data_IF_489423506333
#
_entry.id   IF_489423506333
#
_cell.length_a   1.000
_cell.length_b   1.000
_cell.length_c   1.000
_cell.angle_alpha   90.00
_cell.angle_beta   90.00
_cell.angle_gamma   90.00
#
_symmetry.space_group_name_H-M   'P 1'
#
loop_
_entity.id
_entity.type
_entity.pdbx_description
1 polymer ?
#
# COMPACT_ATOMS: atom_id res chain seq x y z
N UNK A 1 8.63 22.01 -9.68
CA UNK A 1 9.82 20.99 -10.30
C UNK A 1 8.51 19.87 -9.82
N UNK A 2 7.73 18.83 -10.74
CA UNK A 2 7.10 17.78 -10.24
C UNK A 2 7.89 16.61 -10.16
N UNK A 3 7.53 16.33 -9.06
CA UNK A 3 8.18 14.99 -8.79
C UNK A 3 7.44 13.79 -9.14
N UNK A 4 7.94 13.01 -10.41
CA UNK A 4 7.34 12.15 -10.92
C UNK A 4 8.35 10.62 -10.37
N UNK A 5 7.80 9.33 -10.15
CA UNK A 5 8.50 7.74 -10.39
C UNK A 5 8.91 8.11 -11.98
N UNK A 6 10.48 7.21 -12.06
CA UNK A 6 10.51 6.87 -13.56
C UNK A 6 9.50 5.93 -13.96
N UNK A 7 8.72 5.84 -13.68
CA UNK A 7 7.12 5.19 -14.37
C UNK A 7 6.70 6.15 -15.15
N UNK A 8 7.33 7.41 -15.39
CA UNK A 8 6.80 8.31 -16.59
C UNK A 8 7.93 8.31 -17.43
N UNK A 9 7.93 8.89 -19.05
CA UNK A 9 9.03 8.62 -19.63
C UNK A 9 9.71 10.07 -19.38
N UNK A 10 11.30 9.63 -19.02
CA UNK A 10 12.11 10.89 -19.38
C UNK A 10 12.22 11.34 -20.67
N UNK A 11 11.60 12.22 -21.12
CA UNK A 11 11.78 12.64 -22.62
C UNK A 11 10.66 12.96 -23.58
N UNK A 12 9.33 12.18 -23.29
CA UNK A 12 8.12 12.33 -24.17
C UNK A 12 7.65 13.79 -23.30
N UNK A 13 7.41 14.33 -24.36
CA UNK A 13 6.41 16.17 -24.27
C UNK A 13 5.03 15.25 -23.63
N UNK A 14 4.81 14.81 -23.81
CA UNK A 14 3.43 14.38 -22.93
C UNK A 14 3.38 15.64 -22.10
N UNK A 15 2.45 16.56 -22.58
CA UNK A 15 1.11 17.44 -22.13
C UNK A 15 0.36 16.42 -21.90
N UNK A 16 0.49 15.26 -21.33
CA UNK A 16 -0.75 14.82 -19.84
C UNK A 16 -0.86 15.93 -19.43
N UNK A 17 -1.33 16.96 -18.88
CA UNK A 17 -1.70 17.54 -17.95
C UNK A 17 -2.54 16.64 -16.89
N UNK A 18 -1.98 16.15 -16.64
CA UNK A 18 -2.15 15.57 -14.94
C UNK A 18 -2.91 17.48 -14.56
N UNK A 19 -4.02 17.27 -14.64
CA UNK A 19 -4.80 18.09 -13.91
C UNK A 19 -4.47 17.66 -12.34
N UNK A 20 -4.38 18.43 -11.68
CA UNK A 20 -3.85 18.57 -10.40
C UNK A 20 -5.13 18.41 -9.40
N UNK A 21 -6.09 17.27 -9.52
CA UNK A 21 -7.12 16.87 -8.92
C UNK A 21 -7.27 17.62 -7.29
N UNK A 22 -8.36 18.65 -7.16
CA UNK A 22 -8.50 19.09 -6.09
C UNK A 22 -8.71 18.33 -5.31
N UNK A 23 -8.72 18.31 -3.68
CA UNK A 23 -8.90 17.05 -2.87
C UNK A 23 -10.80 16.78 -2.93
N UNK A 24 -11.07 15.56 -3.12
CA UNK A 24 -12.24 15.55 -2.81
C UNK A 24 -13.24 15.87 -1.86
N UNK A 25 -14.57 16.06 -2.61
CA UNK A 25 -15.85 16.51 -1.28
C UNK A 25 -15.39 15.12 -0.16
N UNK A 26 -15.68 16.39 0.61
CA UNK A 26 -15.77 14.98 2.34
C UNK A 26 -16.72 13.95 1.83
N UNK A 27 -17.71 14.34 1.66
CA UNK A 27 -19.58 13.19 1.28
C UNK A 27 -19.15 12.16 0.20
N UNK A 28 -18.12 12.40 -0.65
CA UNK A 28 -17.59 11.86 -1.25
C UNK A 28 -16.79 10.53 -0.84
N UNK A 29 -15.68 11.05 -0.18
CA UNK A 29 -15.32 10.09 0.54
C UNK A 29 -15.91 9.24 1.50
N UNK A 30 -16.64 9.91 2.15
CA UNK A 30 -17.46 8.96 2.87
C UNK A 30 -18.20 8.27 2.80
N UNK A 31 -18.93 8.38 1.30
CA UNK A 31 -20.09 7.55 0.44
C UNK A 31 -19.00 6.61 -0.03
N UNK A 32 -17.85 6.44 -0.48
CA UNK A 32 -17.13 5.65 -0.60
C UNK A 32 -16.43 4.63 0.35
N UNK A 33 -16.23 5.21 1.45
CA UNK A 33 -16.39 4.65 2.92
C UNK A 33 -17.25 3.84 3.40
N UNK A 34 -18.62 3.83 3.07
CA UNK A 34 -19.32 3.43 4.04
C UNK A 34 -20.09 2.03 2.85
N UNK A 35 -19.48 2.38 1.33
CA UNK A 35 -19.55 1.41 0.36
C UNK A 35 -18.69 0.56 0.84
N UNK A 36 -17.17 0.96 0.99
CA UNK A 36 -15.89 -0.33 1.19
C UNK A 36 -16.83 -0.91 2.56
N UNK A 37 -17.25 -0.56 3.61
CA UNK A 37 -17.71 -1.01 5.32
C UNK A 37 -18.73 -1.85 4.88
N UNK A 38 -19.82 -1.61 3.82
CA UNK A 38 -21.10 -2.68 3.70
C UNK A 38 -20.31 -3.68 2.69
N UNK A 39 -19.37 -3.49 1.50
CA UNK A 39 -19.05 -4.76 1.15
C UNK A 39 -17.85 -5.26 1.86
N UNK A 40 -17.45 -4.89 2.94
CA UNK A 40 -17.09 -5.97 4.35
C UNK A 40 -15.55 -5.46 4.90
N UNK A 41 -14.76 -4.73 3.43
CA UNK A 41 -13.61 -4.13 4.50
C UNK A 41 -13.65 -3.39 5.82
N UNK A 42 -12.71 -3.90 6.40
CA UNK A 42 -12.15 -3.66 7.63
C UNK A 42 -11.34 -2.21 7.61
N UNK A 43 -10.43 -1.73 7.01
CA UNK A 43 -10.02 -0.37 6.47
C UNK A 43 -9.77 0.31 4.99
N UNK A 44 -9.92 1.48 5.20
CA UNK A 44 -10.35 2.39 4.39
C UNK A 44 -8.75 3.28 4.37
N UNK A 45 -8.49 3.11 3.03
CA UNK A 45 -7.25 3.79 2.90
C UNK A 45 -7.93 4.79 1.92
N UNK A 46 -7.07 6.04 1.96
CA UNK A 46 -7.31 7.61 1.23
C UNK A 46 -6.21 7.80 1.04
N UNK A 47 -6.08 8.28 -0.53
CA UNK A 47 -4.44 8.68 -1.27
C UNK A 47 -4.68 9.73 -1.58
N UNK A 48 -3.38 10.73 -1.64
CA UNK A 48 -3.12 11.50 -2.97
C UNK A 48 -1.87 11.61 -3.06
N UNK A 49 -1.52 11.59 -4.75
CA UNK A 49 -0.10 11.43 -5.30
C UNK A 49 0.36 12.70 -5.30
N UNK A 50 0.51 13.44 -3.99
CA UNK A 50 1.11 14.09 -3.43
C UNK A 50 2.86 13.70 -3.24
N UNK A 51 3.90 15.47 -3.75
CA UNK A 51 5.21 14.62 -3.06
C UNK A 51 5.07 14.58 -1.64
N UNK A 52 4.24 15.51 -0.52
CA UNK A 52 4.14 16.34 0.62
C UNK A 52 3.11 17.10 0.54
N UNK A 53 1.75 16.48 1.84
CA UNK A 53 1.07 17.25 1.97
C UNK A 53 1.19 18.69 2.02
N UNK A 54 0.53 19.90 1.55
CA UNK A 54 0.42 21.37 2.25
C UNK A 54 -0.40 21.21 3.26
N UNK A 55 0.32 22.40 3.25
CA UNK A 55 -0.82 22.82 5.51
C UNK A 55 -1.76 23.36 5.35
N UNK A 56 -2.01 23.92 4.03
CA UNK A 56 -3.78 24.02 3.67
C UNK A 56 -4.75 23.42 3.32
N UNK A 57 -4.01 22.14 2.76
CA UNK A 57 -4.99 20.78 2.95
C UNK A 57 -4.54 19.58 4.09
N UNK A 58 -3.91 20.26 5.17
CA UNK A 58 -4.25 18.95 6.26
C UNK A 58 -4.99 18.98 6.91
N UNK A 59 -6.17 20.04 7.30
CA UNK A 59 -7.68 20.41 7.97
C UNK A 59 -8.37 19.71 7.09
N UNK A 60 -8.36 19.62 6.14
CA UNK A 60 -9.06 19.01 5.07
C UNK A 60 -8.68 17.25 5.07
N UNK A 61 -7.65 16.83 5.47
CA UNK A 61 -7.29 16.15 5.38
C UNK A 61 -7.79 15.27 6.59
N UNK A 62 -7.53 15.80 7.94
CA UNK A 62 -7.57 15.66 9.21
C UNK A 62 -9.32 15.45 9.69
N UNK A 63 -10.00 16.17 8.76
CA UNK A 63 -11.38 16.04 8.99
C UNK A 63 -12.01 14.81 8.38
N UNK A 64 -11.31 14.53 6.87
CA UNK A 64 -11.82 13.26 6.66
C UNK A 64 -11.24 12.19 7.49
N UNK A 65 -10.05 12.14 8.00
CA UNK A 65 -10.01 10.87 8.79
C UNK A 65 -10.76 10.44 9.89
N UNK A 66 -11.10 12.14 10.62
CA UNK A 66 -12.08 11.62 11.85
C UNK A 66 -13.21 11.36 11.19
N UNK A 67 -13.62 11.83 10.08
CA UNK A 67 -15.41 11.23 9.97
C UNK A 67 -15.07 9.43 9.36
N UNK A 68 -14.36 9.00 8.49
CA UNK A 68 -13.94 8.14 8.66
C UNK A 68 -13.83 6.99 9.61
N UNK A 69 -13.06 7.73 10.56
CA UNK A 69 -12.95 6.85 11.46
C UNK A 69 -14.24 6.61 12.30
N UNK A 70 -14.81 7.62 12.43
CA UNK A 70 -16.34 7.83 13.41
C UNK A 70 -17.27 6.46 12.38
N UNK A 71 -17.04 6.40 11.16
CA UNK A 71 -17.88 4.83 10.54
C UNK A 71 -17.56 3.44 11.08
N UNK A 72 -16.35 3.29 12.00
CA UNK A 72 -16.17 2.43 12.39
C UNK A 72 -15.01 1.65 12.19
N UNK A 73 -14.23 2.48 11.22
CA UNK A 73 -12.88 1.38 9.85
C UNK A 73 -11.75 2.01 10.51
N UNK A 74 -10.64 0.95 10.43
CA UNK A 74 -9.42 1.21 10.81
C UNK A 74 -9.01 2.76 9.61
N UNK A 75 -8.11 3.48 9.55
CA UNK A 75 -8.45 4.39 8.81
C UNK A 75 -6.64 4.59 8.55
N UNK A 76 -6.23 4.34 6.58
CA UNK A 76 -5.06 4.63 6.30
C UNK A 76 -4.91 5.40 5.53
N UNK A 77 -3.89 6.17 5.35
CA UNK A 77 -3.56 7.24 4.67
C UNK A 77 -1.98 7.23 3.95
N UNK A 78 -2.27 8.24 2.13
CA UNK A 78 -0.82 8.20 1.74
C UNK A 78 -0.85 9.22 1.07
N UNK A 79 -0.36 10.02 1.50
CA UNK A 79 0.09 11.77 1.24
C UNK A 79 1.66 11.80 0.67
N UNK A 80 2.36 11.26 0.26
CA UNK A 80 3.40 11.60 0.05
C UNK A 80 4.41 11.52 1.35
N UNK A 81 5.50 12.60 1.56
CA UNK A 81 6.35 12.60 2.74
C UNK A 81 5.69 13.51 3.97
N UNK A 82 5.87 13.23 5.01
CA UNK A 82 5.55 14.09 5.83
C UNK A 82 6.61 14.63 6.17
N UNK A 83 6.19 16.16 6.79
CA UNK A 83 7.19 16.83 7.48
C UNK A 83 6.90 16.88 8.75
N UNK A 84 7.74 17.67 9.29
CA UNK A 84 7.84 17.65 10.82
C UNK A 84 5.86 18.12 11.52
N UNK A 85 5.55 17.30 12.42
CA UNK A 85 4.70 17.55 13.09
C UNK A 85 3.12 17.65 12.04
N UNK A 86 3.35 16.72 10.94
CA UNK A 86 2.47 16.43 10.34
C UNK A 86 1.84 14.79 10.73
N UNK A 87 2.49 14.02 10.61
CA UNK A 87 2.32 13.03 11.52
C UNK A 87 1.78 12.70 12.68
N UNK A 88 1.62 14.05 13.59
CA UNK A 88 1.19 13.63 14.80
C UNK A 88 0.00 14.22 14.57
N UNK A 89 -0.30 15.09 13.87
CA UNK A 89 -1.68 15.79 13.59
C UNK A 89 -2.55 14.76 12.80
N UNK A 90 -1.97 14.35 12.07
CA UNK A 90 -3.03 12.60 11.57
C UNK A 90 -2.96 11.92 12.82
N UNK A 91 -2.46 11.80 13.71
CA UNK A 91 -2.59 10.46 15.16
C UNK A 91 -3.79 11.11 15.84
N UNK A 92 -3.21 12.48 16.09
CA UNK A 92 -4.49 13.44 17.00
C UNK A 92 -5.81 13.41 15.88
N UNK A 93 -6.10 13.37 14.90
CA UNK A 93 -7.43 13.05 14.00
C UNK A 93 -8.03 11.25 13.98
N UNK A 94 -7.06 10.69 14.40
CA UNK A 94 -7.51 9.08 14.73
C UNK A 94 -7.08 8.39 13.51
N UNK A 95 -6.16 9.19 12.92
CA UNK A 95 -5.39 8.03 11.38
C UNK A 95 -4.29 6.48 12.56
N UNK A 96 -4.79 5.11 11.90
CA UNK A 96 -4.21 4.28 12.43
C UNK A 96 -2.85 4.04 11.81
N UNK A 97 -3.10 4.19 10.43
CA UNK A 97 -2.01 3.66 9.86
C UNK A 97 -1.27 5.20 8.90
N UNK A 98 -0.44 4.66 8.49
CA UNK A 98 0.19 5.87 7.15
C UNK A 98 0.72 4.56 6.61
N UNK A 99 0.65 4.81 4.83
CA UNK A 99 0.96 4.30 4.21
C UNK A 99 2.61 5.01 3.42
N UNK A 100 3.38 4.05 3.32
CA UNK A 100 4.67 4.94 2.66
C UNK A 100 5.79 3.76 2.36
N UNK A 101 5.59 3.36 0.95
CA UNK A 101 6.34 2.13 0.92
C UNK A 101 7.73 2.53 0.34
N UNK A 102 8.55 1.69 0.42
CA UNK A 102 10.39 1.71 -0.02
C UNK A 102 10.37 1.40 -1.56
N UNK A 103 9.53 0.67 -1.94
CA UNK A 103 9.13 0.97 -3.84
C UNK A 103 10.04 -0.72 -3.78
N UNK A 104 11.59 0.09 -3.80
CA UNK A 104 12.31 -1.33 -3.92
C UNK A 104 13.59 -1.38 -2.82
N UNK A 105 14.72 -2.18 -3.12
CA UNK A 105 15.31 -2.57 -2.66
C UNK A 105 16.37 -1.22 -2.07
N UNK A 106 17.39 -0.62 -1.53
CA UNK A 106 18.27 0.40 -2.25
C UNK A 106 18.93 0.50 -3.33
N UNK A 107 19.76 -0.93 -3.35
CA UNK A 107 21.00 -1.05 -4.25
C UNK A 107 19.99 -1.21 -6.18
N UNK A 108 18.64 -1.20 -5.55
CA UNK A 108 17.67 -0.52 -7.13
C UNK A 108 17.23 0.38 -7.04
N UNK A 109 16.99 1.22 -6.13
CA UNK A 109 16.13 2.38 -5.96
C UNK A 109 16.77 3.59 -7.12
N UNK A 110 17.65 3.84 -7.12
CA UNK A 110 18.13 5.17 -8.52
C UNK A 110 17.79 4.53 -9.43
N UNK A 111 17.54 3.42 -10.21
CA UNK A 111 17.43 2.50 -11.51
C UNK A 111 16.08 2.84 -11.88
N UNK A 112 15.20 3.34 -10.92
CA UNK A 112 13.28 3.13 -11.04
C UNK A 112 12.92 4.65 -10.15
N UNK A 113 13.51 5.39 -9.57
CA UNK A 113 13.54 6.68 -9.16
C UNK A 113 14.64 7.70 -9.01
N UNK A 114 14.17 8.30 -9.28
CA UNK A 114 15.22 9.99 -9.83
C UNK A 114 14.82 11.19 -8.63
N UNK A 115 13.81 11.47 -8.43
CA UNK A 115 13.11 12.26 -8.01
C UNK A 115 13.06 12.53 -6.53
N UNK A 116 13.57 11.45 -5.70
CA UNK A 116 13.85 11.54 -4.09
C UNK A 116 14.99 10.27 -3.86
N UNK A 117 15.24 11.00 -2.90
CA UNK A 117 16.21 9.64 -2.28
C UNK A 117 15.67 8.71 -1.10
N UNK A 118 16.42 7.61 -1.29
CA UNK A 118 16.04 6.06 -0.55
C UNK A 118 15.85 7.02 0.85
N UNK A 119 16.37 7.28 1.93
CA UNK A 119 16.63 8.23 2.65
C UNK A 119 15.58 9.29 3.50
N UNK A 120 15.29 9.66 2.33
CA UNK A 120 13.68 10.71 2.61
C UNK A 120 12.41 9.99 2.81
N UNK A 121 12.22 8.11 2.32
CA UNK A 121 11.24 7.30 2.35
C UNK A 121 11.27 7.16 4.28
N UNK A 122 12.50 6.23 4.73
CA UNK A 122 13.30 6.15 5.71
C UNK A 122 12.99 7.20 6.77
N UNK A 123 13.16 8.28 6.69
CA UNK A 123 12.69 9.65 7.36
C UNK A 123 10.88 9.70 7.88
N UNK A 124 10.69 9.21 6.90
CA UNK A 124 9.18 9.90 6.48
C UNK A 124 8.43 8.58 7.83
N UNK A 125 9.31 7.47 7.49
CA UNK A 125 9.02 6.24 8.29
C UNK A 125 9.02 6.62 9.77
N UNK A 126 10.28 7.10 10.13
CA UNK A 126 10.42 7.56 11.16
C UNK A 126 9.53 8.50 11.73
N UNK A 127 9.37 9.39 11.60
CA UNK A 127 8.42 10.30 12.07
C UNK A 127 6.77 9.63 11.74
N UNK A 128 6.43 9.06 11.17
CA UNK A 128 5.33 8.12 11.59
C UNK A 128 5.35 7.27 12.73
N UNK A 129 6.59 6.73 12.71
CA UNK A 129 6.48 5.68 13.92
C UNK A 129 6.37 6.98 15.71
N UNK A 130 7.29 7.82 15.29
CA UNK A 130 7.25 8.79 16.09
C UNK A 130 5.90 9.49 16.94
N UNK A 131 5.22 9.42 15.34
CA UNK A 131 3.57 10.19 16.36
C UNK A 131 3.17 8.70 16.68
N UNK A 132 3.54 7.34 16.77
CA UNK A 132 2.82 6.61 17.29
C UNK A 132 1.67 5.79 16.11
N UNK A 133 1.86 5.91 14.93
CA UNK A 133 0.70 5.48 14.21
C UNK A 133 1.89 4.32 13.66
N UNK A 134 0.59 2.98 13.44
CA UNK A 134 1.07 2.08 12.32
C UNK A 134 1.55 2.29 10.75
N UNK A 135 2.93 1.39 10.55
CA UNK A 135 2.99 1.44 9.73
C UNK A 135 2.92 0.70 8.40
N UNK A 136 2.10 0.75 7.11
CA UNK A 136 1.71 0.12 6.06
C UNK A 136 3.13 0.68 5.17
N UNK A 137 4.21 -0.43 4.90
CA UNK A 137 4.99 0.00 3.61
C UNK A 137 5.74 -1.53 3.51
N UNK A 138 5.71 -1.44 2.05
CA UNK A 138 6.43 -2.59 0.66
C UNK A 138 6.70 -2.05 -0.09
N UNK A 139 6.39 -2.75 -1.31
CA UNK A 139 7.38 -2.52 -2.79
C UNK A 139 6.42 -3.25 -3.96
N UNK A 140 7.33 -2.86 -5.08
CA UNK A 140 6.81 -3.40 -6.48
C UNK A 140 7.97 -4.24 -6.46
N UNK A 141 7.64 -5.12 -7.03
CA UNK A 141 8.64 -6.53 -7.79
C UNK A 141 7.76 -6.80 -9.37
N UNK A 142 9.06 -6.73 -9.91
CA UNK A 142 9.27 -7.46 -11.57
C UNK A 142 9.20 -6.25 -12.38
N UNK A 143 10.02 -4.78 -11.50
CA UNK A 143 10.82 -4.06 -12.31
C UNK A 143 11.98 -4.25 -12.81
N UNK A 144 12.61 -5.18 -12.92
CA UNK A 144 13.06 -5.53 -13.74
C UNK A 144 14.61 -6.11 -12.98
N UNK A 145 14.17 -5.62 -10.99
CA UNK A 145 15.09 -6.47 -10.28
C UNK A 145 15.65 -7.61 -10.22
N UNK A 146 16.90 -8.07 -9.52
CA UNK A 146 17.19 -9.51 -9.49
C UNK A 146 16.58 -10.13 -7.94
N UNK A 147 16.81 -11.28 -8.07
CA UNK A 147 16.42 -12.02 -6.66
C UNK A 147 17.11 -11.83 -5.56
N UNK A 148 18.15 -11.26 -5.87
CA UNK A 148 18.87 -10.63 -4.96
C UNK A 148 18.45 -9.14 -3.99
N UNK A 149 18.54 -8.25 -5.20
CA UNK A 149 17.49 -7.46 -4.50
C UNK A 149 16.00 -7.34 -4.25
N UNK A 150 15.24 -8.14 -4.86
CA UNK A 150 14.13 -8.77 -3.82
C UNK A 150 14.27 -9.13 -2.41
N UNK A 151 15.15 -9.61 -2.47
CA UNK A 151 15.59 -10.11 -1.07
C UNK A 151 16.35 -9.10 -0.23
N UNK A 152 16.70 -7.68 -0.68
CA UNK A 152 17.21 -6.75 -0.22
C UNK A 152 16.00 -5.92 0.35
N UNK A 153 14.51 -5.68 -0.36
CA UNK A 153 13.50 -4.79 -0.16
C UNK A 153 13.15 -6.00 1.02
N UNK A 154 12.92 -6.69 1.30
CA UNK A 154 12.49 -7.68 2.24
C UNK A 154 13.34 -7.58 3.68
N UNK A 155 14.21 -7.82 3.72
CA UNK A 155 15.42 -7.68 4.54
C UNK A 155 15.39 -6.13 5.12
N UNK A 156 15.23 -5.15 4.04
CA UNK A 156 14.96 -3.75 4.39
C UNK A 156 13.51 -3.27 5.13
N UNK A 157 12.57 -4.22 4.87
CA UNK A 157 11.30 -4.11 6.12
C UNK A 157 11.37 -4.64 6.95
N UNK A 158 11.87 -5.85 6.92
CA UNK A 158 12.04 -6.55 8.43
C UNK A 158 13.23 -6.09 9.45
N UNK A 159 14.19 -5.14 8.98
CA UNK A 159 15.00 -4.79 9.69
C UNK A 159 14.35 -3.13 10.33
N UNK A 160 13.17 -2.80 10.10
CA UNK A 160 12.80 -1.38 10.47
C UNK A 160 12.14 -1.88 12.25
N UNK A 161 12.77 -1.21 12.91
CA UNK A 161 12.07 -1.58 14.14
C UNK A 161 11.13 -0.85 15.07
N UNK A 162 10.34 -1.20 15.10
CA UNK A 162 9.86 -2.47 14.37
C UNK A 162 9.32 -2.28 13.46
N UNK A 163 9.46 -3.56 12.64
CA UNK A 163 8.30 -4.39 11.30
C UNK A 163 7.77 -3.85 10.80
N UNK A 164 6.92 -2.69 9.73
CA UNK A 164 5.83 -2.88 9.31
C UNK A 164 4.25 -3.77 10.02
N UNK A 165 3.32 -3.01 10.05
CA UNK A 165 2.19 -3.98 10.31
C UNK A 165 1.57 -4.13 9.57
N UNK A 166 1.65 -3.88 8.05
CA UNK A 166 1.01 -3.96 7.07
C UNK A 166 1.89 -3.75 5.32
N UNK A 167 2.56 -5.09 4.97
CA UNK A 167 3.24 -4.80 3.80
C UNK A 167 2.81 -5.46 2.31
N UNK A 168 2.45 -4.14 2.23
CA UNK A 168 1.79 -4.34 1.02
C UNK A 168 2.50 -5.05 -0.46
N UNK A 169 2.70 -5.85 -1.23
CA UNK A 169 3.63 -6.58 -1.75
C UNK A 169 2.87 -6.32 -3.13
N UNK A 170 3.42 -5.44 -4.21
CA UNK A 170 2.73 -5.21 -5.39
C UNK A 170 3.13 -5.57 -6.91
N UNK A 171 2.50 -6.19 -7.84
CA UNK A 171 3.09 -6.85 -8.95
C UNK A 171 3.29 -5.73 -9.76
N UNK A 172 4.07 -5.47 -11.12
CA UNK A 172 4.20 -4.23 -11.89
C UNK A 172 3.25 -4.29 -12.79
N UNK A 173 1.98 -3.74 -12.65
CA UNK A 173 1.50 -3.60 -14.02
C UNK A 173 1.69 -2.30 -14.88
N UNK A 174 2.55 -3.29 -16.28
CA UNK A 174 3.15 -2.40 -17.33
C UNK A 174 2.03 -1.59 -17.55
N UNK A 175 2.51 -0.41 -18.27
CA UNK A 175 1.64 0.79 -19.02
C UNK A 175 2.32 0.99 -19.99
N UNK A 176 1.36 1.48 -21.30
CA UNK A 176 2.27 1.69 -22.67
C UNK A 176 3.23 3.05 -22.23
N UNK A 177 3.89 3.62 -22.99
CA UNK A 177 4.21 4.60 -22.83
C UNK A 177 4.90 4.72 -21.08
N UNK A 178 5.12 4.23 -20.14
CA UNK A 178 5.95 3.96 -19.00
C UNK A 178 7.27 3.95 -19.41
N UNK A 179 8.33 4.39 -18.35
CA UNK A 179 9.72 3.61 -18.72
C UNK A 179 10.27 2.33 -18.38
N UNK A 180 9.14 1.31 -17.67
CA UNK A 180 9.09 0.15 -17.51
C UNK A 180 8.10 -0.78 -18.40
N UNK A 181 7.77 -0.17 -18.99
CA UNK A 181 6.80 -0.90 -20.21
C UNK A 181 7.91 -1.78 -20.81
N UNK A 182 7.20 -3.17 -21.27
CA UNK A 182 8.09 -3.75 -22.24
C UNK A 182 9.72 -4.82 -21.14
N UNK A 183 9.20 -4.03 -19.75
CA UNK A 183 10.12 -5.19 -18.70
C UNK A 183 9.82 -6.59 -18.74
N UNK A 184 10.78 -7.66 -18.84
CA UNK A 184 10.98 -9.07 -18.38
C UNK A 184 9.60 -9.24 -17.71
N UNK A 185 8.52 -9.94 -17.95
CA UNK A 185 7.49 -10.47 -16.73
C UNK A 185 8.50 -10.89 -15.58
N UNK A 186 8.10 -10.91 -14.30
CA UNK A 186 8.42 -11.77 -13.33
C UNK A 186 7.76 -12.96 -13.22
N UNK A 187 8.48 -13.82 -13.40
CA UNK A 187 8.05 -14.89 -12.79
C UNK A 187 7.17 -15.66 -12.15
N UNK A 188 6.00 -15.81 -11.82
CA UNK A 188 5.00 -16.12 -10.90
C UNK A 188 5.40 -16.90 -9.31
N UNK A 189 6.64 -17.45 -9.94
CA UNK A 189 6.92 -18.50 -8.58
C UNK A 189 7.51 -17.32 -7.66
N UNK A 190 8.36 -16.95 -8.28
CA UNK A 190 8.96 -15.87 -7.50
C UNK A 190 8.11 -14.81 -6.82
N UNK A 191 7.29 -14.19 -7.33
CA UNK A 191 5.86 -13.36 -6.53
C UNK A 191 6.17 -14.11 -5.51
N UNK A 192 5.23 -15.49 -5.61
CA UNK A 192 5.06 -16.56 -4.55
C UNK A 192 6.00 -16.87 -3.65
N UNK A 193 7.59 -16.92 -3.64
CA UNK A 193 8.18 -16.83 -2.96
C UNK A 193 8.80 -15.87 -1.86
N UNK A 194 8.51 -14.24 -2.92
CA UNK A 194 8.46 -13.11 -1.95
C UNK A 194 7.81 -12.89 -1.12
N UNK A 195 6.55 -13.65 -1.51
CA UNK A 195 5.26 -13.61 -0.61
C UNK A 195 5.68 -14.51 1.07
N UNK A 196 6.04 -15.40 0.45
CA UNK A 196 6.60 -16.39 1.99
C UNK A 196 7.69 -15.63 2.49
N UNK A 197 8.94 -15.34 1.92
CA UNK A 197 9.91 -14.53 2.59
C UNK A 197 9.30 -13.34 3.74
N UNK A 198 8.67 -12.25 3.24
CA UNK A 198 7.78 -11.37 3.89
C UNK A 198 7.55 -12.51 4.79
N UNK A 199 6.73 -12.97 4.56
CA UNK A 199 5.90 -13.77 6.13
C UNK A 199 6.90 -14.25 7.47
N UNK A 200 8.09 -14.98 6.52
CA UNK A 200 8.59 -15.84 7.74
C UNK A 200 9.63 -14.79 8.45
N UNK A 201 10.35 -13.66 7.86
CA UNK A 201 10.93 -12.49 8.22
C UNK A 201 9.94 -11.37 8.87
N UNK A 202 8.53 -11.75 8.89
CA UNK A 202 7.63 -10.06 9.88
C UNK A 202 6.39 -11.12 9.69
N UNK A 203 6.38 -12.04 10.86
CA UNK A 203 5.32 -12.85 10.91
C UNK A 203 3.97 -11.92 11.49
N UNK A 204 4.00 -11.54 11.96
CA UNK A 204 3.00 -10.39 12.89
C UNK A 204 2.48 -9.47 11.77
N UNK A 205 3.14 -9.76 10.66
CA UNK A 205 2.33 -8.61 9.84
C UNK A 205 1.34 -8.75 8.88
N UNK A 206 0.39 -8.15 8.69
CA UNK A 206 -0.58 -8.22 7.03
C UNK A 206 0.22 -8.32 5.62
N UNK A 207 0.84 -9.85 5.59
CA UNK A 207 1.13 -9.27 4.05
C UNK A 207 0.23 -9.64 3.33
N UNK A 208 0.26 -8.14 2.11
CA UNK A 208 -1.32 -8.34 1.44
C UNK A 208 -0.36 -8.12 -0.16
N UNK A 209 -1.74 -8.68 -0.69
CA UNK A 209 -1.82 -8.89 -2.30
C UNK A 209 -1.85 -7.58 -2.68
N UNK A 210 -1.37 -6.38 -3.36
CA UNK A 210 -1.79 -5.25 -3.78
C UNK A 210 -1.68 -5.33 -5.00
N UNK A 211 -1.52 -4.13 -6.10
CA UNK A 211 -1.40 -4.16 -7.25
C UNK A 211 -1.15 -5.44 -8.31
N UNK A 212 -1.70 -5.93 -9.30
CA UNK A 212 -1.25 -6.64 -10.33
C UNK A 212 -1.95 -8.13 -9.64
N UNK A 213 -3.07 -7.85 -9.46
CA UNK A 213 -3.66 -9.44 -8.87
C UNK A 213 -4.75 -9.58 -10.30
N UNK A 214 -4.45 -8.89 -10.58
CA UNK A 214 -5.77 -9.22 -11.79
C UNK A 214 -4.66 -10.27 -12.87
N UNK A 215 -3.49 -9.80 -13.03
CA UNK A 215 -2.64 -10.49 -14.01
C UNK A 215 -1.72 -11.62 -13.42
N UNK A 216 -2.21 -11.79 -12.27
CA UNK A 216 -1.52 -12.81 -11.42
C UNK A 216 -2.58 -14.65 -11.93
N UNK A 217 -3.94 -14.05 -12.12
CA UNK A 217 -5.05 -14.99 -11.88
C UNK A 217 -5.25 -15.59 -10.46
N UNK A 218 -5.92 -16.61 -10.39
CA UNK A 218 -6.87 -17.49 -9.53
C UNK A 218 -5.50 -18.08 -8.31
N UNK A 219 -5.12 -18.70 -9.60
CA UNK A 219 -4.33 -19.90 -9.15
C UNK A 219 -3.07 -19.26 -8.44
N UNK A 220 -2.38 -18.58 -9.04
CA UNK A 220 -1.03 -17.59 -8.53
C UNK A 220 -1.27 -16.44 -7.34
N UNK A 221 -2.94 -16.30 -7.30
CA UNK A 221 -3.17 -15.61 -5.84
C UNK A 221 -3.19 -16.57 -4.76
N UNK A 222 -3.95 -18.12 -5.00
CA UNK A 222 -3.78 -19.08 -4.48
C UNK A 222 -2.46 -19.55 -3.39
N UNK A 223 -1.69 -19.31 -3.99
CA UNK A 223 -0.71 -20.05 -3.72
C UNK A 223 -0.02 -18.89 -3.08
N UNK A 224 -0.49 -17.79 -3.44
CA UNK A 224 -0.15 -16.48 -2.47
C UNK A 224 -0.75 -16.63 -1.07
N UNK A 225 -2.00 -17.03 -0.72
CA UNK A 225 -2.39 -17.42 0.64
C UNK A 225 -1.65 -18.43 1.15
N UNK A 226 -1.35 -19.63 0.54
CA UNK A 226 -0.79 -20.85 1.01
C UNK A 226 0.64 -20.33 1.18
N UNK A 227 1.07 -19.71 0.77
CA UNK A 227 2.88 -18.91 0.90
C UNK A 227 2.31 -17.61 2.66
N UNK A 228 1.23 -17.34 2.48
CA UNK A 228 1.37 -16.69 4.12
C UNK A 228 0.39 -15.20 3.47
N UNK A 229 0.45 -14.98 2.65
CA UNK A 229 -0.59 -13.79 2.61
C UNK A 229 -1.65 -14.15 3.18
N UNK A 230 -2.13 -12.78 3.92
CA UNK A 230 -3.04 -12.99 4.75
C UNK A 230 -4.28 -11.39 4.55
N UNK A 231 -3.81 -11.00 3.36
CA UNK A 231 -4.80 -9.87 3.64
C UNK A 231 -4.59 -9.02 1.85
N UNK A 232 -5.44 -8.45 1.59
CA UNK A 232 -5.81 -8.13 0.34
C UNK A 232 -6.35 -6.55 -0.04
N UNK A 233 -6.15 -5.97 -0.93
CA UNK A 233 -6.72 -4.49 -1.35
C UNK A 233 -8.26 -5.05 -2.11
N UNK A 234 -9.21 -4.33 -1.52
CA UNK A 234 -10.43 -5.10 -1.78
C UNK A 234 -11.10 -3.11 -2.47
N UNK A 235 -11.64 -3.99 -3.56
CA UNK A 235 -12.94 -3.12 -4.39
C UNK A 235 -11.78 -3.25 -5.90
N UNK A 236 -12.57 -2.14 -6.91
CA UNK A 236 -12.57 -2.63 -7.96
C UNK A 236 -11.33 -1.74 -8.78
N UNK A 237 -10.84 -0.60 -7.72
CA UNK A 237 -9.70 0.04 -8.26
C UNK A 237 -9.02 0.95 -7.17
N UNK A 238 -7.49 0.56 -7.24
CA UNK A 238 -6.70 1.30 -6.65
C UNK A 238 -6.39 2.59 -7.22
N UNK A 239 -5.20 3.22 -6.79
CA UNK A 239 -4.84 4.99 -7.14
C UNK A 239 -4.70 5.23 -8.51
N UNK A 240 -4.32 4.07 -9.31
CA UNK A 240 -3.40 4.01 -10.88
C UNK A 240 -3.99 3.04 -11.43
N UNK A 241 -4.45 2.18 -10.56
CA UNK A 241 -4.91 0.80 -11.37
C UNK A 241 -5.75 -0.38 -11.22
N UNK A 242 -6.41 -0.72 -12.05
CA UNK A 242 -7.49 -1.66 -11.79
C UNK A 242 -7.58 -2.53 -10.69
N UNK A 243 -8.30 -3.47 -10.06
CA UNK A 243 -8.42 -4.57 -9.29
C UNK A 243 -9.28 -5.26 -9.52
N UNK A 244 -9.34 -6.84 -9.18
CA UNK A 244 -10.58 -7.65 -8.81
C UNK A 244 -11.50 -6.65 -8.43
N UNK A 245 -12.91 -6.97 -8.54
CA UNK A 245 -13.67 -5.97 -7.94
C UNK A 245 -14.08 -7.39 -6.51
N UNK A 246 -15.18 -6.43 -5.84
CA UNK A 246 -15.73 -7.29 -4.65
C UNK A 246 -15.89 -8.63 -4.76
N UNK A 247 -16.66 -9.32 -6.13
CA UNK A 247 -17.80 -10.12 -6.20
C UNK A 247 -16.56 -11.18 -6.60
N UNK A 248 -15.65 -11.02 -7.61
CA UNK A 248 -14.28 -12.04 -7.98
C UNK A 248 -13.45 -12.00 -6.74
N UNK A 249 -13.54 -11.24 -5.67
CA UNK A 249 -12.76 -12.05 -4.46
C UNK A 249 -13.58 -12.44 -3.43
N UNK A 250 -15.07 -12.21 -3.46
CA UNK A 250 -15.76 -13.40 -2.59
C UNK A 250 -15.47 -14.94 -3.29
N UNK A 251 -15.95 -14.71 -4.26
CA UNK A 251 -15.61 -16.28 -5.33
C UNK A 251 -14.58 -16.77 -5.13
N UNK A 252 -12.99 -15.98 -5.18
CA UNK A 252 -11.61 -16.53 -4.91
C UNK A 252 -11.71 -17.00 -3.43
N UNK A 253 -11.91 -16.59 -2.30
CA UNK A 253 -11.93 -16.87 -1.24
C UNK A 253 -13.21 -17.73 -1.29
N UNK A 254 -14.14 -18.06 -1.59
CA UNK A 254 -14.81 -19.19 -1.33
C UNK A 254 -14.26 -20.28 -1.88
N UNK A 255 -13.82 -20.25 -3.16
CA UNK A 255 -13.36 -21.68 -3.23
C UNK A 255 -12.11 -21.95 -3.06
N UNK A 256 -11.32 -21.13 -1.80
CA UNK A 256 -9.95 -21.08 -0.85
C UNK A 256 -10.62 -21.85 0.18
N UNK A 257 -12.01 -21.95 0.33
CA UNK A 257 -12.34 -21.65 2.00
C UNK A 257 -11.94 -20.84 3.04
N UNK A 258 -11.32 -19.59 2.71
CA UNK A 258 -11.07 -18.92 3.19
C UNK A 258 -12.15 -17.94 3.53
N UNK A 259 -12.27 -17.16 4.36
CA UNK A 259 -13.08 -16.06 5.55
C UNK A 259 -12.57 -14.79 5.76
N UNK A 260 -13.15 -13.56 5.40
CA UNK A 260 -12.79 -12.22 5.60
C UNK A 260 -13.00 -12.13 7.17
N UNK A 261 -11.95 -11.89 7.75
CA UNK A 261 -12.18 -11.03 9.27
C UNK A 261 -13.30 -9.93 9.51
N UNK A 262 -15.04 -10.49 10.05
CA UNK A 262 -15.46 -9.80 10.03
C UNK A 262 -15.19 -9.32 11.89
N UNK A 263 -15.27 -7.85 11.71
CA UNK A 263 -14.86 -7.20 12.96
C UNK A 263 -14.35 -8.12 14.46
N UNK A 264 -13.26 -8.11 14.66
CA UNK A 264 -12.77 -9.17 15.46
C UNK A 264 -12.56 -7.90 16.77
N UNK A 265 -14.08 -7.63 17.93
CA UNK A 265 -13.49 -7.73 18.97
C UNK A 265 -12.58 -8.31 19.52
N UNK A 266 -11.49 -7.94 19.61
CA UNK A 266 -10.20 -8.80 20.48
C UNK A 266 -10.76 -9.32 21.52
N UNK A 267 -11.17 -10.51 21.64
CA UNK A 267 -11.95 -11.38 22.66
C UNK A 267 -10.23 -11.95 22.94
N UNK A 268 -9.58 -11.16 24.30
CA UNK A 268 -8.70 -11.58 24.84
C UNK A 268 -8.48 -13.08 25.52
N UNK A 269 -7.70 -14.07 24.42
CA UNK A 269 -7.44 -15.31 25.01
C UNK A 269 -7.30 -15.40 26.63
N UNK A 270 -7.95 -15.78 27.52
CA UNK A 270 -7.26 -15.57 28.90
C UNK A 270 -7.09 -16.98 28.72
N UNK A 271 -5.72 -17.24 29.00
CA UNK A 271 -5.35 -18.17 29.77
C UNK A 271 -6.04 -19.00 30.89
N UNK A 272 -6.46 -20.11 30.28
CA UNK A 272 -6.94 -21.01 31.14
C UNK A 272 -5.77 -21.59 31.99
N UNK A 273 -5.73 -21.78 33.54
CA UNK A 273 -5.20 -22.28 34.28
C UNK A 273 -5.16 -23.70 34.39
#
# INVERSE_FOLDING_TARGET
MRGGLRLLPSGCTLRHRCRSEKILPIETVLEAAREAKANGATRFCMGAAWRSPKERDMEKVEQMVREVKALGLETCATLGMLEEGQADRLKEAGLDYYNHNLDTAPEFYDNVISTREYQDRLDTLGRVRHAGLKVCCGGIVGMGESRRQRAGLIAQLANLNPYPESVPVNHLVQVEGTPLYGTAALDPFEFVRTIAVARITMPKARVRLSAGRRQMGEAVQALCFLAGANSIFYGDKLLTTGNPDAEDDRALLAKLGLRTRVGAVDVGCKPTS
#
